data_IF_881807406340
#
_entry.id   IF_881807406340
#
_cell.length_a   1.000
_cell.length_b   1.000
_cell.length_c   1.000
_cell.angle_alpha   90.00
_cell.angle_beta   90.00
_cell.angle_gamma   90.00
#
_symmetry.space_group_name_H-M   'P 1'
#
loop_
_entity.id
_entity.type
_entity.pdbx_description
1 polymer ?
#
# COMPACT_ATOMS: atom_id res chain seq x y z
N UNK A 1 8.89 13.06 -7.70
CA UNK A 1 8.75 12.48 -9.48
C UNK A 1 10.42 13.07 -9.75
N UNK A 2 10.76 14.15 -10.15
CA UNK A 2 11.76 14.70 -10.96
C UNK A 2 12.95 14.21 -10.04
N UNK A 3 12.79 14.54 -8.51
CA UNK A 3 13.72 14.20 -7.15
C UNK A 3 14.55 12.93 -7.10
N UNK A 4 13.31 11.87 -7.41
CA UNK A 4 13.26 10.46 -7.75
C UNK A 4 13.71 9.77 -8.57
N UNK A 5 13.40 10.26 -10.03
CA UNK A 5 14.18 9.81 -10.88
C UNK A 5 15.51 10.61 -11.12
N UNK A 6 15.80 11.37 -10.29
CA UNK A 6 17.34 11.98 -10.43
C UNK A 6 18.38 10.90 -9.45
N UNK A 7 17.61 10.66 -8.46
CA UNK A 7 18.50 9.65 -7.82
C UNK A 7 18.99 8.50 -7.91
N UNK A 8 17.07 7.75 -8.72
CA UNK A 8 17.59 6.54 -9.50
C UNK A 8 18.81 6.05 -10.43
N UNK A 9 18.66 7.53 -11.23
CA UNK A 9 20.10 7.63 -12.58
C UNK A 9 21.21 7.96 -11.53
N UNK A 10 21.42 8.49 -11.14
CA UNK A 10 22.61 8.22 -10.31
C UNK A 10 23.41 7.54 -9.49
N UNK A 11 22.42 6.44 -8.61
CA UNK A 11 22.94 5.34 -8.46
C UNK A 11 22.99 4.20 -9.50
N UNK A 12 22.45 4.21 -10.84
CA UNK A 12 22.47 3.33 -11.75
C UNK A 12 24.00 3.78 -12.15
N UNK A 13 24.47 5.15 -12.87
CA UNK A 13 25.93 5.38 -12.67
C UNK A 13 26.32 5.13 -11.94
N UNK A 14 26.49 5.05 -10.79
CA UNK A 14 27.98 4.45 -9.68
C UNK A 14 27.72 2.91 -9.69
N UNK A 15 26.89 2.43 -10.16
CA UNK A 15 26.66 1.00 -9.98
C UNK A 15 27.35 0.61 -11.46
N UNK A 16 27.05 1.11 -12.60
CA UNK A 16 27.82 1.27 -13.59
C UNK A 16 29.53 1.37 -13.75
N UNK A 17 29.57 2.36 -13.09
CA UNK A 17 31.29 2.52 -12.81
C UNK A 17 31.63 1.20 -12.08
N UNK A 18 31.24 1.13 -10.71
CA UNK A 18 31.70 -0.31 -10.02
C UNK A 18 31.62 -1.22 -11.00
N UNK A 19 30.75 -1.70 -11.53
CA UNK A 19 30.84 -2.57 -12.50
C UNK A 19 32.18 -2.82 -13.85
N UNK A 20 32.40 -1.56 -13.94
CA UNK A 20 33.18 -1.20 -15.45
C UNK A 20 34.49 -1.59 -14.26
N UNK A 21 34.93 -0.87 -13.24
CA UNK A 21 36.19 -1.26 -12.60
C UNK A 21 36.38 -2.70 -12.13
N UNK A 22 35.78 -3.22 -11.77
CA UNK A 22 35.48 -4.46 -11.68
C UNK A 22 35.62 -5.44 -12.43
N UNK A 23 35.46 -5.13 -14.08
CA UNK A 23 36.26 -5.86 -14.72
C UNK A 23 37.18 -5.27 -15.19
N UNK A 24 37.65 -4.64 -15.09
CA UNK A 24 38.84 -4.17 -15.11
C UNK A 24 40.11 -5.09 -14.69
N UNK A 25 39.72 -5.11 -13.07
CA UNK A 25 40.83 -5.76 -11.89
C UNK A 25 40.48 -6.67 -12.13
N UNK A 26 39.39 -7.57 -12.61
CA UNK A 26 39.07 -9.30 -12.69
C UNK A 26 39.83 -9.58 -14.07
N UNK A 27 40.16 -9.11 -14.95
CA UNK A 27 40.46 -8.95 -16.19
C UNK A 27 41.95 -10.09 -16.35
N UNK A 28 42.48 -10.80 -15.83
CA UNK A 28 43.69 -11.74 -16.29
C UNK A 28 43.52 -12.58 -16.63
N UNK A 29 42.42 -13.25 -17.52
CA UNK A 29 42.79 -14.59 -18.52
C UNK A 29 41.47 -15.07 -19.50
N UNK A 30 40.32 -14.90 -19.16
CA UNK A 30 39.30 -15.34 -19.85
C UNK A 30 38.45 -14.13 -21.03
N UNK A 31 38.79 -13.69 -22.07
CA UNK A 31 38.17 -13.07 -22.64
C UNK A 31 36.55 -13.01 -23.01
N UNK A 32 36.57 -14.51 -23.42
CA UNK A 32 35.40 -14.48 -23.93
C UNK A 32 33.92 -15.14 -22.76
N UNK A 33 34.08 -15.81 -21.27
CA UNK A 33 33.29 -15.64 -20.61
C UNK A 33 33.35 -14.57 -20.18
N UNK A 34 34.73 -13.79 -19.35
CA UNK A 34 34.56 -12.45 -18.98
C UNK A 34 33.62 -11.93 -19.51
N UNK A 35 33.61 -11.57 -20.47
CA UNK A 35 32.88 -10.47 -21.45
C UNK A 35 31.84 -10.54 -21.56
N UNK A 36 31.29 -11.67 -21.96
CA UNK A 36 30.09 -12.53 -21.68
C UNK A 36 29.28 -12.29 -20.03
N UNK A 37 29.65 -12.13 -18.93
CA UNK A 37 29.37 -12.64 -17.46
C UNK A 37 29.33 -11.04 -17.30
N UNK A 38 30.19 -9.89 -17.94
CA UNK A 38 30.00 -8.64 -17.99
C UNK A 38 29.16 -8.30 -18.77
N UNK A 39 28.20 -8.82 -19.82
CA UNK A 39 27.37 -8.21 -20.24
C UNK A 39 26.37 -8.25 -19.34
N UNK A 40 26.16 -9.27 -19.10
CA UNK A 40 25.33 -9.99 -18.11
C UNK A 40 24.87 -9.10 -16.87
N UNK A 41 26.33 -8.99 -16.52
CA UNK A 41 26.10 -7.54 -15.32
C UNK A 41 25.10 -6.20 -15.81
N UNK A 42 26.05 -5.91 -16.47
CA UNK A 42 25.14 -4.22 -17.33
C UNK A 42 23.80 -4.61 -17.85
N UNK A 43 23.34 -5.74 -17.87
CA UNK A 43 21.89 -6.18 -18.72
C UNK A 43 21.20 -5.70 -17.09
N UNK A 44 22.04 -6.61 -15.77
CA UNK A 44 20.97 -6.98 -14.50
C UNK A 44 21.01 -6.02 -14.33
N UNK A 45 21.68 -4.81 -14.35
CA UNK A 45 21.80 -3.05 -13.49
C UNK A 45 20.56 -2.36 -15.09
N UNK A 46 20.54 -2.69 -15.82
CA UNK A 46 19.40 -2.03 -16.93
C UNK A 46 18.23 -1.76 -16.57
N UNK A 47 17.87 -3.53 -16.19
CA UNK A 47 16.71 -4.52 -15.83
C UNK A 47 16.14 -3.71 -14.65
N UNK A 48 17.25 -4.05 -14.13
CA UNK A 48 17.05 -3.48 -12.03
C UNK A 48 16.28 -2.12 -12.39
N UNK A 49 17.11 -1.26 -12.71
CA UNK A 49 16.82 0.57 -12.54
C UNK A 49 15.82 0.91 -13.65
N UNK A 50 15.97 -0.01 -14.65
CA UNK A 50 14.81 0.12 -15.89
C UNK A 50 13.16 -0.24 -15.22
N UNK A 51 13.53 -1.47 -14.72
CA UNK A 51 12.49 -2.07 -14.20
C UNK A 51 11.47 -1.36 -13.18
N UNK A 52 12.75 -0.64 -12.27
CA UNK A 52 12.37 0.12 -10.73
C UNK A 52 11.19 1.13 -11.82
N UNK A 53 12.05 2.08 -12.41
CA UNK A 53 11.37 3.03 -13.74
C UNK A 53 9.99 3.00 -14.37
N UNK A 54 9.70 1.52 -14.94
CA UNK A 54 8.66 0.90 -15.94
C UNK A 54 7.60 0.75 -14.27
N UNK A 55 8.37 0.25 -13.30
CA UNK A 55 7.05 -0.51 -12.48
C UNK A 55 6.69 0.97 -11.61
N UNK A 56 7.11 1.85 -11.76
CA UNK A 56 6.54 3.26 -11.06
C UNK A 56 5.54 4.44 -12.20
N UNK A 57 6.28 3.66 -13.31
CA UNK A 57 5.00 4.05 -14.25
C UNK A 57 3.94 3.48 -14.60
N UNK A 58 3.93 2.15 -14.39
CA UNK A 58 2.56 1.47 -14.83
C UNK A 58 2.10 0.89 -13.46
N UNK A 59 2.26 0.90 -12.36
CA UNK A 59 1.87 0.47 -10.84
C UNK A 59 1.28 1.49 -10.15
N UNK A 60 0.06 1.09 -10.23
CA UNK A 60 -0.57 2.56 -9.24
C UNK A 60 0.25 2.45 -7.98
N UNK A 61 0.10 3.86 -7.82
CA UNK A 61 1.17 4.99 -6.63
C UNK A 61 0.77 4.63 -5.27
N UNK A 62 -0.34 3.86 -5.38
CA UNK A 62 -1.24 3.63 -3.57
C UNK A 62 -0.98 2.41 -3.08
N UNK A 63 -1.14 1.48 -3.86
CA UNK A 63 -0.52 0.20 -3.76
C UNK A 63 1.24 0.02 -3.44
N UNK A 64 1.60 -0.29 -1.94
CA UNK A 64 2.70 -0.09 -1.56
C UNK A 64 3.10 -1.88 -1.66
N UNK A 65 2.49 -2.67 -1.53
CA UNK A 65 2.37 -3.74 -1.33
C UNK A 65 3.11 -4.71 -3.01
N UNK A 66 2.29 -4.22 -3.70
CA UNK A 66 3.07 -4.29 -5.37
C UNK A 66 3.99 -3.68 -5.76
N UNK A 67 4.68 -2.27 -5.23
CA UNK A 67 6.09 -1.96 -5.70
C UNK A 67 6.95 -2.41 -4.52
N UNK A 68 7.49 -2.85 -3.50
CA UNK A 68 7.67 -3.61 -2.56
C UNK A 68 8.16 -4.70 -3.14
N UNK A 69 7.02 -5.56 -3.96
CA UNK A 69 7.35 -6.98 -4.10
C UNK A 69 8.03 -6.80 -5.43
N UNK A 70 7.61 -6.19 -6.64
CA UNK A 70 8.43 -5.71 -7.38
C UNK A 70 10.05 -5.28 -7.47
N UNK A 71 10.46 -4.29 -6.23
CA UNK A 71 11.67 -3.98 -5.90
C UNK A 71 12.24 -5.29 -5.43
N UNK A 72 12.01 -6.39 -4.73
CA UNK A 72 12.05 -7.32 -4.65
C UNK A 72 12.90 -8.46 -5.35
N UNK A 73 11.67 -8.32 -6.14
CA UNK A 73 12.07 -9.74 -7.51
C UNK A 73 13.05 -8.79 -8.13
N UNK A 74 13.28 -7.67 -8.90
CA UNK A 74 14.47 -6.87 -9.76
C UNK A 74 15.90 -7.03 -8.74
N UNK A 75 15.57 -7.06 -6.74
CA UNK A 75 16.67 -6.87 -6.33
C UNK A 75 17.22 -8.41 -6.35
N UNK A 76 16.21 -8.68 -6.23
CA UNK A 76 16.91 -10.76 -6.08
C UNK A 76 17.66 -10.87 -7.63
N UNK A 77 17.00 -10.73 -8.83
CA UNK A 77 17.76 -10.96 -10.14
C UNK A 77 18.69 -10.04 -10.17
N UNK A 78 18.99 -8.82 -9.67
CA UNK A 78 20.01 -7.88 -10.20
C UNK A 78 21.59 -8.86 -9.08
N UNK A 79 20.94 -8.82 -8.14
CA UNK A 79 21.73 -9.62 -7.06
C UNK A 79 22.66 -11.12 -7.80
N UNK A 80 21.41 -12.54 -7.91
CA UNK A 80 21.74 -13.41 -7.87
C UNK A 80 22.37 -13.29 -9.54
N UNK A 81 22.32 -12.35 -10.78
CA UNK A 81 22.67 -12.65 -12.05
C UNK A 81 24.43 -11.40 -11.77
N UNK A 82 24.37 -10.79 -10.85
CA UNK A 82 25.84 -10.34 -10.71
C UNK A 82 26.76 -11.44 -9.48
N UNK A 83 26.11 -12.14 -8.91
CA UNK A 83 27.03 -12.95 -8.62
C UNK A 83 27.42 -14.02 -9.07
N UNK A 84 26.43 -14.77 -9.95
CA UNK A 84 26.46 -15.94 -10.86
C UNK A 84 27.47 -15.36 -11.79
N UNK A 85 27.11 -14.79 -12.51
CA UNK A 85 28.20 -13.81 -13.62
C UNK A 85 29.78 -13.98 -13.02
N UNK A 86 30.13 -12.96 -11.71
CA UNK A 86 31.21 -12.85 -11.34
C UNK A 86 31.87 -14.56 -10.80
N UNK A 87 31.14 -15.68 -10.29
CA UNK A 87 31.28 -16.58 -10.11
C UNK A 87 31.95 -17.61 -11.34
N UNK A 88 31.19 -17.03 -13.06
CA UNK A 88 31.59 -18.18 -13.47
C UNK A 88 32.47 -17.43 -14.88
N UNK A 89 33.20 -15.93 -14.39
CA UNK A 89 34.33 -14.96 -14.96
C UNK A 89 35.36 -15.52 -14.50
N UNK A 90 35.51 -16.46 -13.40
CA UNK A 90 36.79 -17.05 -12.72
C UNK A 90 36.90 -18.58 -13.31
N UNK A 91 36.04 -18.98 -14.02
CA UNK A 91 35.98 -20.39 -13.96
C UNK A 91 36.29 -20.67 -16.16
N UNK A 92 37.02 -21.33 -16.13
CA UNK A 92 37.31 -21.95 -17.62
C UNK A 92 35.82 -21.84 -19.09
N UNK A 93 36.32 -21.77 -20.23
CA UNK A 93 35.69 -21.14 -20.71
C UNK A 93 35.00 -22.01 -21.45
N UNK A 94 34.90 -23.47 -20.95
CA UNK A 94 33.79 -24.45 -21.44
C UNK A 94 32.80 -24.52 -20.92
N UNK A 95 32.62 -23.34 -19.81
CA UNK A 95 31.12 -23.54 -19.16
C UNK A 95 30.23 -21.96 -19.53
N UNK A 96 30.80 -21.65 -20.39
CA UNK A 96 29.92 -20.30 -20.98
C UNK A 96 29.06 -20.57 -21.37
N UNK A 97 28.62 -21.71 -22.16
CA UNK A 97 27.20 -22.63 -22.77
C UNK A 97 25.93 -22.81 -21.41
N UNK A 98 26.64 -22.97 -20.08
CA UNK A 98 25.79 -22.64 -18.38
C UNK A 98 25.59 -22.06 -18.05
N UNK A 99 26.73 -20.94 -17.95
CA UNK A 99 26.21 -19.58 -17.67
C UNK A 99 24.99 -18.77 -18.48
N UNK A 100 25.14 -18.86 -19.93
CA UNK A 100 24.14 -17.94 -20.74
C UNK A 100 22.88 -19.15 -20.62
N UNK A 101 22.55 -20.37 -20.20
CA UNK A 101 21.58 -21.15 -19.84
C UNK A 101 21.12 -20.85 -18.64
N UNK A 102 21.86 -20.72 -17.74
CA UNK A 102 21.34 -20.41 -16.50
C UNK A 102 20.82 -18.44 -16.24
N UNK A 103 21.95 -18.00 -16.85
CA UNK A 103 21.02 -16.07 -17.13
C UNK A 103 19.78 -15.93 -17.87
N UNK A 104 19.57 -17.03 -18.96
CA UNK A 104 18.49 -16.78 -19.57
C UNK A 104 17.40 -17.88 -18.92
N UNK A 105 17.47 -18.48 -18.12
CA UNK A 105 16.56 -19.41 -17.28
C UNK A 105 16.20 -18.26 -16.03
N UNK A 106 17.32 -17.20 -15.51
CA UNK A 106 16.99 -16.75 -14.31
C UNK A 106 16.26 -15.20 -15.09
N UNK A 107 16.51 -14.62 -16.34
CA UNK A 107 15.61 -13.67 -17.20
C UNK A 107 13.97 -14.11 -17.15
N UNK A 108 13.59 -15.35 -17.92
CA UNK A 108 12.42 -15.86 -18.26
C UNK A 108 11.75 -15.75 -16.79
N UNK A 109 11.82 -16.34 -15.47
CA UNK A 109 11.68 -16.82 -14.25
C UNK A 109 11.07 -15.32 -13.60
N UNK A 110 12.18 -14.17 -13.83
CA UNK A 110 11.74 -12.96 -13.50
C UNK A 110 10.67 -12.29 -14.10
N UNK A 111 10.91 -12.30 -15.89
CA UNK A 111 9.77 -12.09 -16.97
C UNK A 111 8.38 -12.70 -16.39
N UNK A 112 8.01 -13.88 -16.35
CA UNK A 112 6.76 -14.64 -15.39
C UNK A 112 6.73 -13.82 -14.25
N UNK A 113 7.38 -13.66 -13.24
CA UNK A 113 7.21 -12.78 -12.00
C UNK A 113 6.40 -11.50 -11.96
N UNK A 114 7.03 -10.93 -12.65
CA UNK A 114 6.37 -9.80 -12.94
C UNK A 114 5.27 -9.85 -13.65
N UNK A 115 5.07 -10.60 -14.66
CA UNK A 115 4.06 -10.82 -15.59
C UNK A 115 2.57 -11.50 -14.57
N UNK A 116 3.19 -11.94 -14.12
CA UNK A 116 2.01 -12.72 -12.59
C UNK A 116 1.38 -11.45 -11.69
N UNK A 117 2.69 -10.82 -11.31
CA UNK A 117 2.60 -9.15 -10.64
C UNK A 117 1.52 -8.44 -11.34
N UNK A 118 1.88 -7.88 -12.54
CA UNK A 118 1.01 -7.11 -13.13
C UNK A 118 -0.37 -7.26 -13.15
N UNK A 119 -0.37 -8.67 -13.63
CA UNK A 119 -1.85 -9.41 -14.15
C UNK A 119 -2.45 -9.39 -12.68
N UNK A 120 -2.19 -9.93 -11.27
CA UNK A 120 -2.70 -9.42 -10.07
C UNK A 120 -3.27 -8.24 -9.76
N UNK A 121 -2.28 -7.51 -10.29
CA UNK A 121 -2.70 -6.19 -9.89
C UNK A 121 -3.45 -5.47 -10.60
N UNK A 122 -3.57 -6.05 -11.53
CA UNK A 122 -5.63 -5.80 -12.35
C UNK A 122 -6.64 -6.57 -12.03
N UNK A 123 -5.98 -7.77 -11.72
CA UNK A 123 -7.32 -8.83 -11.23
C UNK A 123 -7.69 -9.02 -9.85
N UNK A 124 -6.66 -7.81 -9.03
CA UNK A 124 -6.84 -7.41 -7.53
C UNK A 124 -8.03 -5.89 -8.09
N UNK A 125 -9.61 -6.29 -8.06
CA UNK A 125 -10.09 -4.90 -7.74
C UNK A 125 -9.19 -3.92 -6.84
N UNK A 126 -9.97 -2.91 -7.18
CA UNK A 126 -8.82 -1.81 -6.58
C UNK A 126 -9.48 -1.32 -4.98
N UNK A 127 -9.49 -2.96 -4.14
CA UNK A 127 -10.07 -2.91 -2.39
C UNK A 127 -9.08 -1.97 -2.17
N UNK A 128 -9.45 -0.82 -1.23
CA UNK A 128 -8.26 0.07 -0.92
C UNK A 128 -7.72 -1.06 0.92
N UNK A 129 -7.98 -2.13 0.82
CA UNK A 129 -7.92 -2.86 2.01
C UNK A 129 -6.49 -2.94 2.54
N UNK A 130 -5.32 -2.05 2.53
CA UNK A 130 -3.93 -1.41 3.42
C UNK A 130 -3.97 -0.85 3.82
N UNK A 131 -5.23 0.41 4.07
CA UNK A 131 -5.27 1.21 4.72
C UNK A 131 -6.35 1.69 5.50
N UNK A 132 -7.41 0.97 5.27
CA UNK A 132 -8.33 0.74 6.25
C UNK A 132 -8.59 0.45 7.58
N UNK A 133 -7.18 -0.07 7.94
CA UNK A 133 -7.56 -0.73 9.93
C UNK A 133 -7.12 0.18 10.31
N UNK A 134 -6.23 1.67 10.02
CA UNK A 134 -6.07 2.80 10.84
C UNK A 134 -6.50 3.86 11.01
N UNK A 135 -7.34 4.41 9.42
CA UNK A 135 -8.09 5.36 9.24
C UNK A 135 -9.60 5.17 8.86
N UNK A 136 -10.11 4.01 9.35
CA UNK A 136 -11.50 4.04 8.57
C UNK A 136 -11.92 5.37 9.83
N UNK A 137 -12.96 5.75 9.12
CA UNK A 137 -13.60 7.33 9.84
C UNK A 137 -14.82 6.68 10.14
N UNK A 138 -15.25 5.52 10.51
CA UNK A 138 -16.26 5.60 10.92
C UNK A 138 -15.93 4.56 11.85
N UNK A 139 -15.03 3.64 11.89
CA UNK A 139 -14.46 3.17 13.77
C UNK A 139 -13.73 3.94 14.30
N UNK A 140 -13.09 5.16 14.04
CA UNK A 140 -12.85 6.33 14.62
C UNK A 140 -13.99 7.07 15.28
N UNK A 141 -14.68 6.92 14.99
CA UNK A 141 -16.47 7.16 15.27
C UNK A 141 -17.04 6.43 16.21
N UNK A 142 -16.98 5.05 16.20
CA UNK A 142 -17.53 4.39 16.62
C UNK A 142 -16.68 4.29 17.70
N UNK A 143 -15.54 4.23 18.27
CA UNK A 143 -14.73 4.47 19.07
C UNK A 143 -14.63 5.63 19.95
N UNK A 144 -15.11 6.82 19.01
CA UNK A 144 -15.73 8.38 19.92
C UNK A 144 -17.03 7.80 20.79
N UNK A 145 -17.81 7.67 20.33
CA UNK A 145 -19.09 6.97 20.56
C UNK A 145 -18.89 6.40 21.99
N UNK A 146 -18.07 5.26 21.83
CA UNK A 146 -17.58 4.35 23.00
C UNK A 146 -17.10 5.70 24.45
N UNK A 147 -16.27 6.21 24.04
CA UNK A 147 -15.77 7.16 24.48
C UNK A 147 -16.66 7.82 25.38
N UNK A 148 -17.23 8.14 24.78
CA UNK A 148 -18.46 9.24 25.30
C UNK A 148 -19.57 9.06 25.83
N UNK A 149 -19.65 7.72 25.72
CA UNK A 149 -20.92 6.73 26.94
C UNK A 149 -20.16 6.56 27.57
N UNK A 150 -19.01 6.02 27.82
CA UNK A 150 -18.10 5.63 28.73
C UNK A 150 -17.58 6.85 29.75
N UNK A 151 -17.78 7.87 29.57
CA UNK A 151 -17.60 9.70 30.05
C UNK A 151 -18.38 9.57 31.51
N UNK A 152 -17.70 9.71 32.70
CA UNK A 152 -18.49 9.80 33.86
C UNK A 152 -19.31 11.65 33.77
N UNK A 153 -18.66 12.41 32.99
CA UNK A 153 -19.46 13.97 32.85
C UNK A 153 -20.84 13.74 32.05
N UNK A 154 -20.72 12.47 31.52
CA UNK A 154 -21.99 12.53 29.94
C UNK A 154 -23.34 11.31 30.93
N UNK A 155 -23.51 11.40 31.96
CA UNK A 155 -24.18 10.28 32.81
C UNK A 155 -25.49 11.22 31.93
N UNK A 156 -25.91 12.03 31.81
CA UNK A 156 -27.23 12.69 31.75
C UNK A 156 -27.93 12.38 30.37
N UNK A 157 -26.92 12.36 29.51
CA UNK A 157 -27.10 11.36 27.90
C UNK A 157 -26.54 9.62 27.84
N UNK A 158 -26.35 9.41 29.01
CA UNK A 158 -25.53 8.42 28.28
C UNK A 158 -26.54 7.01 27.64
N UNK A 159 -27.80 7.04 28.16
CA UNK A 159 -28.87 5.65 27.30
C UNK A 159 -28.84 6.19 25.95
N UNK A 160 -28.81 7.24 25.34
CA UNK A 160 -28.54 7.73 24.23
C UNK A 160 -27.48 7.44 23.64
N UNK A 161 -26.48 8.31 24.08
CA UNK A 161 -25.03 7.72 23.56
C UNK A 161 -24.97 5.88 23.64
N UNK A 162 -25.73 5.23 24.58
CA UNK A 162 -25.48 3.69 24.11
C UNK A 162 -26.16 3.42 23.52
N UNK A 163 -27.12 3.71 23.21
CA UNK A 163 -28.15 3.52 21.29
C UNK A 163 -27.07 3.64 20.62
N UNK A 164 -26.78 4.72 20.50
CA UNK A 164 -26.04 5.12 19.02
C UNK A 164 -24.89 4.04 19.33
N UNK A 165 -23.82 4.08 19.62
CA UNK A 165 -23.23 3.08 19.57
C UNK A 165 -23.39 1.97 19.44
N UNK A 166 -24.26 1.35 20.31
CA UNK A 166 -25.01 -0.14 19.93
C UNK A 166 -25.14 -0.65 18.38
N UNK A 167 -26.13 0.87 17.85
CA UNK A 167 -26.57 0.34 16.57
C UNK A 167 -25.21 0.52 15.52
N UNK A 168 -24.04 1.24 15.74
CA UNK A 168 -23.09 1.75 14.77
C UNK A 168 -22.13 0.90 15.03
N UNK A 169 -21.70 -0.23 16.24
CA UNK A 169 -21.21 -0.99 16.09
C UNK A 169 -21.47 -2.41 14.79
N UNK A 170 -22.90 -2.42 14.46
CA UNK A 170 -23.06 -3.03 13.40
C UNK A 170 -22.87 -2.64 12.19
N UNK A 171 -22.82 -1.52 11.79
CA UNK A 171 -22.31 -0.61 10.60
C UNK A 171 -21.57 -1.50 9.80
N UNK A 172 -21.43 -1.98 8.51
CA UNK A 172 -20.46 -2.52 7.23
C UNK A 172 -19.66 -1.20 7.17
N UNK A 173 -18.35 -1.48 7.71
CA UNK A 173 -17.37 -0.44 7.56
C UNK A 173 -16.55 -1.05 6.25
N UNK A 174 -16.54 -1.96 5.26
CA UNK A 174 -16.01 -2.54 4.18
C UNK A 174 -16.99 -1.67 2.94
N UNK A 175 -17.20 -0.35 2.86
CA UNK A 175 -17.79 0.03 2.00
C UNK A 175 -17.85 1.76 2.67
N UNK A 176 -17.36 2.40 1.70
CA UNK A 176 -17.51 3.52 2.34
C UNK A 176 -18.99 4.47 1.08
N UNK A 177 -19.30 5.44 2.03
CA UNK A 177 -20.38 5.85 1.08
C UNK A 177 -20.86 7.52 1.64
N UNK A 178 -21.51 8.70 0.77
CA UNK A 178 -21.39 9.82 0.94
C UNK A 178 -21.41 10.46 2.31
N UNK A 179 -22.48 9.44 2.60
CA UNK A 179 -23.58 9.59 4.06
C UNK A 179 -22.42 9.30 5.45
N UNK A 180 -21.27 8.45 5.16
CA UNK A 180 -20.00 8.39 6.67
C UNK A 180 -20.08 9.44 6.70
N UNK A 181 -19.58 10.41 5.89
CA UNK A 181 -18.58 11.95 6.20
C UNK A 181 -19.99 12.58 7.08
N UNK A 182 -20.76 12.58 6.63
CA UNK A 182 -22.27 13.51 7.29
C UNK A 182 -22.09 12.83 8.80
N UNK A 183 -22.27 11.05 9.22
CA UNK A 183 -22.48 10.74 10.47
C UNK A 183 -21.06 10.83 11.46
N UNK A 184 -19.60 11.08 10.46
CA UNK A 184 -17.93 11.32 11.24
C UNK A 184 -18.37 12.46 12.04
N UNK A 185 -18.95 13.90 10.94
CA UNK A 185 -19.22 15.44 11.39
C UNK A 185 -19.97 15.05 12.18
N UNK A 186 -21.05 14.89 12.10
CA UNK A 186 -22.40 15.00 13.08
C UNK A 186 -21.58 14.33 15.08
N UNK A 187 -21.36 13.44 14.82
CA UNK A 187 -20.62 12.83 16.25
C UNK A 187 -19.34 13.58 17.03
N UNK A 188 -18.92 14.64 15.50
CA UNK A 188 -17.81 15.06 15.97
C UNK A 188 -18.41 16.97 16.59
N UNK A 189 -19.89 17.00 16.13
CA UNK A 189 -20.59 18.63 16.38
C UNK A 189 -20.90 17.69 18.18
N UNK A 190 -21.65 16.48 18.03
CA UNK A 190 -21.99 15.81 19.78
C UNK A 190 -20.69 16.15 20.71
N UNK A 191 -19.71 16.25 20.29
CA UNK A 191 -18.63 15.85 21.79
C UNK A 191 -18.24 17.31 21.39
N UNK A 192 -18.45 18.74 20.94
CA UNK A 192 -17.99 19.74 20.87
C UNK A 192 -19.94 20.42 21.95
N UNK A 193 -20.76 19.94 21.78
CA UNK A 193 -21.83 20.41 22.42
C UNK A 193 -21.69 19.55 23.53
N UNK A 194 -21.41 18.15 24.31
CA UNK A 194 -21.08 17.80 25.37
C UNK A 194 -19.81 18.01 25.88
N UNK A 195 -19.35 18.73 25.56
CA UNK A 195 -17.85 19.49 25.95
C UNK A 195 -17.94 21.13 26.54
N UNK A 196 -18.92 21.45 25.23
CA UNK A 196 -19.22 22.64 26.11
C UNK A 196 -19.56 23.25 27.00
N UNK A 197 -19.34 24.42 27.53
CA UNK A 197 -19.80 24.99 28.76
C UNK A 197 -20.77 26.55 28.59
N UNK A 198 -20.84 26.52 27.08
CA UNK A 198 -21.78 27.43 26.62
C UNK A 198 -23.23 27.84 26.99
N UNK A 199 -23.88 26.63 27.38
CA UNK A 199 -24.72 26.53 27.19
C UNK A 199 -25.57 25.73 28.57
N UNK A 200 -26.68 26.57 29.20
CA UNK A 200 -27.11 26.34 30.34
C UNK A 200 -27.69 24.83 30.28
N UNK A 201 -27.68 23.95 32.10
CA UNK A 201 -27.84 22.42 31.66
C UNK A 201 -29.42 22.29 31.05
N UNK A 202 -30.50 23.28 31.15
CA UNK A 202 -31.64 22.66 30.36
C UNK A 202 -31.76 22.97 28.76
N UNK A 203 -30.69 24.16 28.18
CA UNK A 203 -30.60 23.97 27.11
C UNK A 203 -29.57 22.80 26.60
N UNK A 204 -28.93 22.70 27.05
CA UNK A 204 -27.61 21.70 26.36
C UNK A 204 -28.44 20.60 26.38
N UNK A 205 -29.38 19.91 27.44
CA UNK A 205 -30.05 18.77 27.11
C UNK A 205 -31.20 18.54 26.08
N UNK A 206 -31.86 19.66 26.02
CA UNK A 206 -32.47 19.73 24.14
C UNK A 206 -31.10 19.49 23.08
N UNK A 207 -30.51 20.57 23.01
CA UNK A 207 -29.60 20.13 22.39
C UNK A 207 -29.12 19.24 21.67
N UNK A 208 -28.56 18.47 23.13
CA UNK A 208 -27.78 17.09 22.75
C UNK A 208 -28.80 16.10 22.03
N UNK A 209 -30.41 16.31 23.21
CA UNK A 209 -31.36 15.26 22.62
C UNK A 209 -31.74 15.33 20.73
N UNK A 210 -31.79 16.49 20.40
CA UNK A 210 -31.74 16.63 18.76
C UNK A 210 -30.86 16.47 17.89
N UNK A 211 -29.57 16.54 18.56
CA UNK A 211 -28.17 15.89 17.93
C UNK A 211 -28.21 14.35 17.98
N UNK A 212 -28.60 14.01 19.01
CA UNK A 212 -28.86 12.43 19.36
C UNK A 212 -29.70 11.63 18.13
N UNK A 213 -30.84 12.22 18.04
CA UNK A 213 -31.57 12.07 17.38
C UNK A 213 -31.63 11.94 15.85
N UNK A 214 -31.20 13.22 15.30
CA UNK A 214 -30.56 12.95 13.94
C UNK A 214 -29.08 12.18 13.85
N UNK A 215 -28.20 11.90 14.78
CA UNK A 215 -27.65 10.84 14.17
C UNK A 215 -28.47 9.66 14.70
N UNK A 216 -29.06 9.45 14.58
CA UNK A 216 -30.08 7.78 14.81
C UNK A 216 -30.89 7.42 13.90
N UNK A 217 -31.68 8.93 12.67
CA UNK A 217 -31.84 9.13 11.47
C UNK A 217 -30.85 8.41 10.42
N UNK A 218 -29.50 9.42 10.60
CA UNK A 218 -28.44 9.45 9.57
C UNK A 218 -28.15 7.77 9.90
N UNK A 219 -27.81 7.10 10.63
CA UNK A 219 -27.82 5.50 11.75
C UNK A 219 -28.90 4.97 10.58
N UNK A 220 -30.26 5.24 10.52
CA UNK A 220 -31.15 4.67 9.76
C UNK A 220 -31.31 4.50 8.05
N UNK A 221 -30.61 5.40 7.47
CA UNK A 221 -30.63 5.49 6.55
C UNK A 221 -29.32 4.95 6.17
N UNK A 222 -28.04 5.07 6.54
CA UNK A 222 -27.07 4.28 6.67
C UNK A 222 -27.37 2.37 6.14
N UNK A 223 -27.53 2.32 7.36
CA UNK A 223 -28.42 0.65 7.31
C UNK A 223 -29.15 0.31 6.56
N UNK A 224 -29.73 1.44 5.95
CA UNK A 224 -31.22 0.96 4.83
C UNK A 224 -30.21 1.26 3.25
N UNK A 225 -29.29 1.92 3.38
CA UNK A 225 -28.37 1.70 2.23
C UNK A 225 -27.65 0.68 1.73
N UNK A 226 -27.52 0.24 3.30
CA UNK A 226 -26.33 -1.28 3.07
C UNK A 226 -27.35 -2.51 2.52
N UNK A 227 -28.67 -2.40 3.28
CA UNK A 227 -29.78 -3.48 2.90
C UNK A 227 -30.12 -3.23 1.51
N UNK A 228 -30.38 -2.14 0.96
CA UNK A 228 -30.84 -2.24 -0.40
C UNK A 228 -29.65 -2.20 -1.70
N UNK A 229 -28.38 -2.39 -1.48
CA UNK A 229 -27.28 -2.54 -2.43
C UNK A 229 -27.79 -4.73 -2.41
N UNK A 230 -28.07 -5.38 -3.20
CA UNK A 230 -28.04 -6.68 -3.47
C UNK A 230 -26.47 -6.81 -3.66
N UNK A 231 -26.40 -8.39 -3.22
CA UNK A 231 -24.90 -8.37 -3.29
C UNK A 231 -24.37 -8.66 -5.37
N UNK A 232 -25.18 -8.41 -6.13
CA UNK A 232 -25.28 -8.09 -7.60
C UNK A 232 -24.25 -7.41 -8.28
N UNK A 233 -23.42 -6.90 -7.70
CA UNK A 233 -22.06 -6.38 -8.35
C UNK A 233 -20.39 -6.49 -8.16
N UNK A 234 -20.58 -7.61 -7.87
CA UNK A 234 -19.38 -8.22 -7.58
C UNK A 234 -18.97 -9.22 -9.26
#
# INVERSE_FOLDING_TARGET
>A
MKKQNTIIGVLAGLALIIATVWYLVIYPGNELVGATGYLFILLSILVFFGGIGLAQLLLNKKKNFFQSNTFLILLGYFALSVIISLVFMIKPVEKKTILIIIEVILMVLVGLSMFMLLAAEHATPSTNFSSIEWNDPLRAMINKLRALKDDKENKDFAQGLAQLYQRSIFIDTSQKTEGDEDLVKRVDDLEIILVSQDYPLGEKRDVVNKALAELEELLKNREYEIRQRPWNKM
#
